data_IF_712714846263
#
_entry.id   IF_712714846263
#
_cell.length_a   1.000
_cell.length_b   1.000
_cell.length_c   1.000
_cell.angle_alpha   90.00
_cell.angle_beta   90.00
_cell.angle_gamma   90.00
#
_symmetry.space_group_name_H-M   'P 1'
#
loop_
_entity.id
_entity.type
_entity.pdbx_description
1 polymer ?
#
# COMPACT_ATOMS: atom_id res chain seq x y z
N UNK A 1 -27.51 -7.60 9.56
CA UNK A 1 -25.79 -7.67 8.80
C UNK A 1 -26.24 -7.23 7.67
N UNK A 2 -25.81 -5.92 7.36
CA UNK A 2 -26.49 -4.68 6.73
C UNK A 2 -25.19 -5.52 5.08
N UNK A 3 -26.05 -5.70 3.74
CA UNK A 3 -25.39 -6.01 2.57
C UNK A 3 -24.26 -6.16 2.24
N UNK A 4 -23.64 -4.45 2.81
CA UNK A 4 -22.52 -3.31 2.80
C UNK A 4 -21.60 -4.29 3.31
N UNK A 5 -21.72 -4.69 4.55
CA UNK A 5 -20.64 -5.57 5.72
C UNK A 5 -20.41 -6.53 5.05
N UNK A 6 -20.85 -7.16 4.03
CA UNK A 6 -20.85 -8.65 3.50
C UNK A 6 -19.89 -8.23 2.09
N UNK A 7 -20.03 -6.99 1.26
CA UNK A 7 -19.03 -6.89 0.68
C UNK A 7 -17.58 -6.09 1.30
N UNK A 8 -17.47 -5.67 2.36
CA UNK A 8 -16.29 -4.75 2.72
C UNK A 8 -15.69 -5.67 3.37
N UNK A 9 -16.09 -6.68 4.30
CA UNK A 9 -15.29 -7.89 5.26
C UNK A 9 -14.39 -8.89 4.25
N UNK A 10 -14.24 -9.21 3.56
CA UNK A 10 -14.03 -9.82 3.00
C UNK A 10 -12.32 -9.08 2.15
N UNK A 11 -12.28 -8.04 1.67
CA UNK A 11 -11.79 -6.59 1.10
C UNK A 11 -10.79 -6.92 2.43
N UNK A 12 -11.56 -6.12 3.66
CA UNK A 12 -10.39 -5.69 5.15
C UNK A 12 -9.54 -6.80 5.44
N UNK A 13 -10.35 -7.91 5.08
CA UNK A 13 -9.34 -9.08 5.87
C UNK A 13 -8.45 -9.86 4.37
N UNK A 14 -8.67 -9.44 3.27
CA UNK A 14 -7.24 -9.49 2.11
C UNK A 14 -6.67 -8.63 2.79
N UNK A 15 -6.71 -7.95 3.23
CA UNK A 15 -5.76 -6.24 3.33
C UNK A 15 -4.94 -6.99 4.68
N UNK A 16 -5.07 -7.32 6.07
CA UNK A 16 -5.16 -7.64 7.21
C UNK A 16 -4.15 -8.75 6.57
N UNK A 17 -4.10 -9.64 5.73
CA UNK A 17 -3.72 -10.73 5.60
C UNK A 17 -2.15 -10.22 4.52
N UNK A 18 -2.31 -9.44 3.63
CA UNK A 18 -0.92 -8.93 3.06
C UNK A 18 -0.42 -7.44 4.13
N UNK A 19 -1.30 -6.92 4.96
CA UNK A 19 -0.02 -6.28 6.01
C UNK A 19 0.97 -7.09 6.68
N UNK A 20 0.66 -8.44 7.05
CA UNK A 20 0.88 -9.35 7.46
C UNK A 20 2.32 -9.71 7.02
N UNK A 21 1.97 -10.16 5.79
CA UNK A 21 3.15 -10.00 4.91
C UNK A 21 4.14 -8.98 4.58
N UNK A 22 3.38 -7.69 4.70
CA UNK A 22 4.41 -6.57 4.61
C UNK A 22 5.45 -6.47 6.21
N UNK A 23 4.47 -6.59 7.03
CA UNK A 23 5.45 -6.52 8.78
C UNK A 23 6.48 -7.67 8.49
N UNK A 24 6.79 -8.96 7.81
CA UNK A 24 7.38 -9.64 7.81
C UNK A 24 8.81 -9.24 6.74
N UNK A 25 7.73 -8.65 5.85
CA UNK A 25 8.98 -8.16 4.38
C UNK A 25 9.96 -7.03 4.94
N UNK A 26 9.43 -5.71 6.00
CA UNK A 26 10.21 -5.36 6.94
C UNK A 26 11.37 -5.51 7.94
N UNK A 27 10.50 -6.59 8.43
CA UNK A 27 11.64 -6.95 9.30
C UNK A 27 12.86 -7.52 8.47
N UNK A 28 12.73 -8.73 7.58
CA UNK A 28 13.77 -8.94 6.96
C UNK A 28 14.60 -7.81 6.10
N UNK A 29 13.65 -7.34 5.81
CA UNK A 29 14.28 -6.02 5.25
C UNK A 29 15.51 -5.20 6.02
N UNK A 30 15.49 -5.30 7.31
CA UNK A 30 16.10 -4.60 8.24
C UNK A 30 17.37 -5.76 8.95
N UNK A 31 16.93 -7.17 8.87
CA UNK A 31 17.85 -8.04 8.91
C UNK A 31 18.83 -8.40 8.64
N UNK A 32 18.17 -8.09 6.63
CA UNK A 32 19.54 -8.44 5.94
C UNK A 32 20.51 -7.19 5.41
N UNK A 33 19.79 -5.97 6.20
CA UNK A 33 20.43 -4.14 6.27
C UNK A 33 21.80 -4.58 7.00
N UNK A 34 21.18 -4.86 8.12
CA UNK A 34 21.89 -5.22 9.40
C UNK A 34 23.04 -5.54 9.11
N UNK A 35 23.32 -7.24 8.72
CA UNK A 35 23.64 -8.27 8.36
C UNK A 35 24.71 -7.81 7.25
N UNK A 36 24.21 -7.21 6.13
CA UNK A 36 25.06 -6.52 5.28
C UNK A 36 25.76 -5.52 5.61
N UNK A 37 25.63 -4.87 6.70
CA UNK A 37 26.65 -4.08 7.26
C UNK A 37 27.69 -4.55 7.97
N UNK A 38 27.37 -5.46 8.56
CA UNK A 38 27.92 -6.01 9.74
C UNK A 38 29.72 -6.87 8.59
N UNK A 39 28.61 -7.80 7.62
CA UNK A 39 30.01 -8.16 7.14
C UNK A 39 30.91 -7.24 6.05
N UNK A 40 30.07 -6.08 5.36
CA UNK A 40 30.60 -5.20 4.99
C UNK A 40 31.92 -4.68 6.04
N UNK A 41 31.87 -4.57 7.09
CA UNK A 41 32.55 -3.43 7.90
C UNK A 41 33.21 -4.35 8.92
N UNK A 42 33.24 -5.74 8.49
CA UNK A 42 33.84 -6.76 9.92
C UNK A 42 34.54 -7.87 9.13
N UNK A 43 33.95 -8.18 7.63
CA UNK A 43 34.75 -8.82 7.10
C UNK A 43 34.83 -8.02 5.36
N UNK A 44 35.23 -6.90 5.24
CA UNK A 44 35.13 -5.94 4.08
C UNK A 44 34.97 -7.05 2.66
N UNK A 45 34.01 -8.09 2.73
CA UNK A 45 32.72 -8.04 2.15
C UNK A 45 31.88 -7.73 1.78
N UNK A 46 31.17 -7.70 0.38
CA UNK A 46 29.74 -7.04 0.18
C UNK A 46 29.26 -7.29 -1.38
N UNK A 47 27.79 -7.98 -1.20
CA UNK A 47 27.16 -8.32 -2.81
C UNK A 47 26.26 -7.56 -2.89
N UNK A 48 26.27 -7.01 -4.36
CA UNK A 48 25.28 -6.37 -4.73
C UNK A 48 23.66 -7.17 -4.76
N UNK A 49 23.49 -8.57 -4.64
CA UNK A 49 22.44 -9.31 -4.48
C UNK A 49 21.66 -9.05 -3.16
N UNK A 50 22.59 -8.65 -2.00
CA UNK A 50 21.81 -8.03 -0.84
C UNK A 50 21.76 -7.17 -0.34
N UNK A 51 22.58 -5.78 -1.34
CA UNK A 51 21.84 -4.60 -1.50
C UNK A 51 20.38 -4.57 -2.43
N UNK A 52 20.36 -5.06 -3.14
CA UNK A 52 19.00 -5.13 -4.25
C UNK A 52 17.93 -5.79 -3.62
N UNK A 53 17.99 -7.28 -3.04
CA UNK A 53 17.03 -7.75 -2.14
C UNK A 53 16.33 -6.77 -1.11
N UNK A 54 17.05 -5.71 -0.56
CA UNK A 54 16.32 -4.91 0.58
C UNK A 54 15.30 -3.97 -0.73
N UNK A 55 15.76 -3.34 -1.73
CA UNK A 55 15.30 -2.99 -1.99
C UNK A 55 13.60 -3.50 -3.01
N UNK A 56 13.42 -4.83 -2.73
CA UNK A 56 12.36 -5.25 -3.54
C UNK A 56 11.59 -5.90 -2.22
N UNK A 57 12.38 -5.73 -1.15
CA UNK A 57 11.12 -6.09 0.56
C UNK A 57 10.47 -5.11 0.83
N UNK A 58 11.46 -3.92 0.73
CA UNK A 58 10.84 -2.42 0.79
C UNK A 58 9.67 -1.89 -0.02
N UNK A 59 9.75 -2.47 -1.47
CA UNK A 59 9.09 -1.85 -2.52
C UNK A 59 7.48 -3.54 -1.56
N UNK A 60 7.78 -4.46 -1.40
CA UNK A 60 6.70 -5.19 -0.77
C UNK A 60 6.47 -4.41 0.69
N UNK A 61 6.96 -4.04 1.27
CA UNK A 61 6.26 -3.74 2.79
C UNK A 61 5.31 -2.38 1.82
N UNK A 62 6.07 -1.42 1.36
CA UNK A 62 5.34 -0.33 1.05
C UNK A 62 4.52 -0.51 -0.42
N UNK A 63 3.76 -1.37 -0.49
CA UNK A 63 2.92 -1.83 -1.65
C UNK A 63 1.61 -2.41 -1.06
N UNK A 64 2.49 -3.59 -0.30
CA UNK A 64 1.33 -4.68 0.51
C UNK A 64 0.52 -3.95 1.90
N UNK A 65 1.25 -3.44 2.18
CA UNK A 65 0.90 -2.47 3.58
C UNK A 65 -0.23 -1.01 3.03
N UNK A 66 0.15 -0.15 1.75
CA UNK A 66 -0.36 1.14 1.34
C UNK A 66 -1.95 0.67 2.05
N UNK A 67 -2.47 -0.24 1.51
CA UNK A 67 -4.30 -0.62 1.51
C UNK A 67 -4.31 -0.50 3.06
N UNK A 68 -3.88 -1.31 4.16
CA UNK A 68 -4.08 -1.48 5.08
C UNK A 68 -4.18 0.21 5.71
N UNK A 69 -2.74 0.69 5.67
CA UNK A 69 -3.13 2.42 5.94
C UNK A 69 -4.36 3.02 5.54
N UNK A 70 -4.35 2.59 4.46
CA UNK A 70 -5.65 3.68 3.70
C UNK A 70 -7.05 3.25 5.03
N UNK A 71 -7.23 1.73 5.02
CA UNK A 71 -8.14 0.86 6.01
C UNK A 71 -7.78 1.74 7.52
N UNK A 72 -7.37 1.86 8.25
CA UNK A 72 -6.60 2.84 9.65
C UNK A 72 -6.99 3.58 8.98
N UNK A 73 -6.83 4.83 8.03
CA UNK A 73 -7.23 6.03 8.07
C UNK A 73 -5.62 6.60 8.45
N UNK A 74 -4.74 6.17 9.08
CA UNK A 74 -3.23 6.70 9.36
C UNK A 74 -2.64 7.03 8.03
N UNK A 75 -3.02 7.28 6.72
CA UNK A 75 -2.01 7.61 5.72
C UNK A 75 -1.98 9.35 6.08
N UNK A 76 -0.96 10.10 5.75
CA UNK A 76 -0.72 11.38 6.26
C UNK A 76 -1.71 12.32 5.44
N UNK A 77 -2.29 13.26 5.98
CA UNK A 77 -3.33 14.15 5.14
C UNK A 77 -2.49 15.78 5.30
N UNK A 78 -2.94 16.35 4.55
CA UNK A 78 -2.26 17.76 4.36
C UNK A 78 -3.48 18.49 4.77
N UNK A 79 -4.16 18.71 5.75
CA UNK A 79 -5.57 19.37 6.43
C UNK A 79 -5.69 20.67 6.64
N UNK A 80 -5.82 21.54 5.54
CA UNK A 80 -6.00 23.17 5.50
C UNK A 80 -7.45 23.30 6.40
N UNK A 81 -8.33 22.72 5.70
CA UNK A 81 -9.60 22.62 5.64
C UNK A 81 -10.47 21.34 5.85
N UNK A 82 -9.90 20.39 6.27
CA UNK A 82 -10.34 19.13 6.61
C UNK A 82 -11.03 19.39 8.30
N UNK A 83 -9.97 20.03 8.94
CA UNK A 83 -10.21 20.15 10.49
C UNK A 83 -11.58 21.17 10.82
N UNK A 84 -11.57 21.97 10.03
CA UNK A 84 -12.75 23.06 10.43
C UNK A 84 -13.95 22.59 10.21
N UNK A 85 -14.52 21.34 9.47
CA UNK A 85 -15.69 20.79 9.11
C UNK A 85 -15.70 19.92 9.90
N UNK A 86 -17.26 19.92 10.56
CA UNK A 86 -18.17 18.76 11.04
C UNK A 86 -18.92 17.72 10.49
N UNK A 87 -19.03 16.94 11.04
CA UNK A 87 -19.83 15.64 10.80
C UNK A 87 -19.84 15.63 8.90
N UNK A 88 -20.89 15.73 8.23
CA UNK A 88 -21.30 15.70 6.92
C UNK A 88 -20.07 16.48 5.64
N UNK A 89 -19.39 17.53 6.02
CA UNK A 89 -18.89 17.91 6.17
C UNK A 89 -17.66 17.26 4.85
N UNK A 90 -16.66 16.43 6.04
CA UNK A 90 -15.36 16.17 6.12
C UNK A 90 -15.74 14.47 4.94
N UNK A 91 -16.73 13.61 5.43
CA UNK A 91 -17.66 12.66 4.58
C UNK A 91 -17.56 13.15 3.17
N UNK A 92 -18.01 14.23 2.57
CA UNK A 92 -17.55 15.24 1.05
C UNK A 92 -16.61 15.20 0.76
N UNK A 93 -16.17 15.50 1.88
CA UNK A 93 -14.67 16.05 1.00
C UNK A 93 -13.71 14.94 1.15
N UNK A 94 -14.01 13.86 2.13
CA UNK A 94 -13.28 12.21 1.73
C UNK A 94 -13.65 11.65 0.71
N UNK A 95 -15.02 11.60 0.50
CA UNK A 95 -15.45 11.09 -0.61
C UNK A 95 -14.94 11.54 -1.83
N UNK A 96 -15.10 13.07 -1.85
CA UNK A 96 -14.87 13.67 -3.61
C UNK A 96 -12.89 13.35 -3.38
N UNK A 97 -12.09 13.39 -2.48
CA UNK A 97 -10.76 12.67 -2.43
C UNK A 97 -10.25 11.06 -2.82
N UNK A 98 -11.13 10.35 -2.13
CA UNK A 98 -11.47 8.92 -3.22
C UNK A 98 -11.78 8.58 -4.13
N UNK A 99 -12.80 9.23 -4.48
CA UNK A 99 -13.35 9.05 -6.10
C UNK A 99 -12.78 10.11 -7.44
N UNK A 100 -12.22 11.15 -6.86
CA UNK A 100 -11.88 12.33 -7.91
C UNK A 100 -10.07 12.23 -8.29
N UNK A 101 -9.63 11.78 -7.12
CA UNK A 101 -8.15 11.78 -7.19
C UNK A 101 -7.92 10.23 -6.87
N UNK A 102 -8.12 9.80 -5.76
CA UNK A 102 -7.34 8.58 -4.95
C UNK A 102 -7.35 6.98 -6.50
N UNK A 103 -9.04 7.26 -6.74
CA UNK A 103 -9.19 5.93 -7.56
C UNK A 103 -8.88 6.06 -8.77
N UNK A 104 -8.76 7.63 -9.83
CA UNK A 104 -8.27 7.57 -11.33
C UNK A 104 -7.00 7.18 -10.72
N UNK A 105 -5.85 8.13 -10.33
CA UNK A 105 -4.53 7.50 -9.74
C UNK A 105 -4.63 5.97 -9.40
N UNK A 106 -5.09 5.46 -8.82
CA UNK A 106 -4.81 4.25 -8.65
C UNK A 106 -4.99 3.24 -9.45
N UNK A 107 -5.94 3.41 -9.83
CA UNK A 107 -6.67 2.50 -11.27
C UNK A 107 -5.58 2.91 -12.47
N UNK A 108 -5.22 4.29 -13.08
CA UNK A 108 -4.69 4.49 -13.85
C UNK A 108 -3.20 3.64 -13.47
N UNK A 109 -2.06 3.58 -12.68
CA UNK A 109 -1.17 3.30 -12.29
C UNK A 109 -1.53 1.64 -11.95
N UNK A 110 -2.20 1.10 -11.53
CA UNK A 110 -2.82 -0.51 -11.91
C UNK A 110 -2.49 -0.77 -13.78
N UNK A 111 -3.20 -0.16 -14.21
CA UNK A 111 -3.39 -0.27 -16.05
C UNK A 111 -1.80 -0.03 -16.23
N UNK A 112 -0.91 1.01 -16.65
CA UNK A 112 0.46 0.79 -16.78
C UNK A 112 1.19 -0.11 -15.78
N UNK A 113 1.15 -0.53 -14.89
CA UNK A 113 2.15 -1.60 -14.02
C UNK A 113 1.75 -3.04 -14.70
N UNK A 114 0.72 -3.42 -14.76
CA UNK A 114 0.35 -4.75 -15.55
C UNK A 114 1.07 -5.11 -16.90
N UNK A 115 1.63 -4.14 -17.61
CA UNK A 115 2.48 -4.69 -19.12
C UNK A 115 3.59 -4.14 -18.59
N UNK A 116 3.98 -3.41 -17.44
CA UNK A 116 5.22 -3.67 -17.00
C UNK A 116 5.86 -4.89 -16.69
N UNK A 117 5.34 -5.10 -15.53
CA UNK A 117 5.47 -6.85 -14.91
C UNK A 117 5.03 -7.39 -15.99
N UNK A 118 4.12 -7.80 -16.68
CA UNK A 118 4.26 -8.67 -17.84
C UNK A 118 5.52 -8.97 -18.79
N UNK A 119 6.25 -7.65 -19.15
CA UNK A 119 7.24 -7.88 -19.79
C UNK A 119 8.72 -8.37 -19.56
N UNK A 120 8.75 -7.77 -18.03
CA UNK A 120 9.79 -8.38 -16.90
C UNK A 120 9.73 -9.66 -16.71
N UNK A 121 8.59 -10.14 -16.58
CA UNK A 121 8.39 -11.72 -16.16
C UNK A 121 8.61 -12.73 -17.40
N UNK A 122 8.37 -12.14 -18.70
CA UNK A 122 8.44 -13.10 -19.77
C UNK A 122 9.72 -12.90 -20.70
N UNK A 123 10.76 -11.28 -20.48
CA UNK A 123 12.01 -11.22 -20.84
C UNK A 123 12.75 -11.90 -20.39
N UNK A 124 12.62 -12.47 -18.17
CA UNK A 124 13.53 -12.79 -17.79
C UNK A 124 14.33 -11.91 -17.32
N UNK A 125 13.92 -10.26 -16.81
CA UNK A 125 15.27 -9.32 -17.16
C UNK A 125 15.54 -9.37 -15.49
N UNK A 126 17.11 -9.45 -15.72
CA UNK A 126 17.79 -9.36 -14.79
C UNK A 126 18.66 -8.20 -14.43
N UNK A 127 18.57 -8.34 -13.40
CA UNK A 127 19.45 -6.38 -12.56
C UNK A 127 20.81 -6.49 -13.40
N UNK A 128 21.54 -5.03 -13.76
CA UNK A 128 22.22 -4.71 -13.98
C UNK A 128 23.33 -4.47 -13.76
N UNK A 129 23.20 -4.90 -11.95
CA UNK A 129 24.55 -4.90 -11.05
C UNK A 129 25.16 -6.20 -11.19
N UNK A 130 26.13 -6.00 -11.17
CA UNK A 130 27.35 -7.41 -11.15
C UNK A 130 26.51 -8.32 -10.08
N UNK A 131 26.03 -9.55 -10.34
CA UNK A 131 25.14 -10.46 -9.39
C UNK A 131 24.14 -10.40 -9.01
N UNK A 132 23.34 -8.95 -9.55
CA UNK A 132 22.00 -8.91 -9.85
C UNK A 132 21.08 -10.08 -9.26
N UNK A 133 19.71 -9.32 -9.07
CA UNK A 133 18.48 -10.26 -8.76
C UNK A 133 17.82 -10.11 -10.03
N UNK A 134 16.91 -11.28 -10.39
CA UNK A 134 15.93 -11.22 -11.33
C UNK A 134 14.46 -9.83 -10.99
N UNK A 135 14.31 -8.96 -12.37
CA UNK A 135 13.52 -7.85 -11.92
C UNK A 135 12.17 -8.08 -11.46
N UNK A 136 11.40 -9.51 -11.99
CA UNK A 136 9.97 -9.02 -11.91
C UNK A 136 9.33 -9.24 -10.37
N UNK A 137 9.88 -10.21 -9.38
CA UNK A 137 9.43 -9.75 -8.15
C UNK A 137 9.44 -9.11 -7.73
N UNK A 138 10.17 -7.61 -7.87
CA UNK A 138 9.49 -6.60 -7.86
C UNK A 138 8.63 -5.91 -8.45
N UNK A 139 8.95 -6.10 -9.94
CA UNK A 139 7.63 -5.36 -10.70
C UNK A 139 6.97 -6.10 -10.38
N UNK A 140 6.29 -7.08 -9.68
CA UNK A 140 4.90 -7.63 -9.24
C UNK A 140 4.19 -7.03 -8.13
N UNK A 141 5.35 -6.86 -7.40
CA UNK A 141 4.84 -5.25 -6.01
C UNK A 141 3.65 -4.23 -6.68
N UNK A 142 3.87 -3.93 -7.63
CA UNK A 142 2.86 -2.69 -8.22
C UNK A 142 2.33 -2.94 -8.58
N UNK A 143 1.50 -4.20 -9.45
CA UNK A 143 0.06 -4.09 -9.71
C UNK A 143 -0.51 -4.75 -8.78
N UNK A 144 0.10 -5.70 -7.45
CA UNK A 144 -0.50 -5.93 -6.71
C UNK A 144 -0.76 -5.29 -5.39
N UNK A 145 0.25 -3.94 -5.02
CA UNK A 145 0.12 -3.12 -4.15
C UNK A 145 -1.44 -2.36 -4.75
N UNK A 146 -1.81 -1.54 -5.79
CA UNK A 146 -2.27 -1.12 -6.73
C UNK A 146 -4.02 -1.63 -6.36
N UNK A 147 -4.18 -2.71 -7.02
CA UNK A 147 -4.96 -3.68 -6.84
C UNK A 147 -5.71 -4.22 -5.33
N UNK A 148 -4.90 -3.71 -4.75
CA UNK A 148 -5.20 -3.90 -3.03
C UNK A 148 -5.50 -2.78 -2.65
N UNK A 149 -5.07 -1.20 -2.89
CA UNK A 149 -5.50 -0.01 -2.76
C UNK A 149 -6.54 0.54 -3.80
N UNK A 150 -6.98 0.14 -4.58
CA UNK A 150 -8.08 -0.08 -5.42
C UNK A 150 -9.03 -0.68 -4.74
N UNK A 151 -9.10 -1.75 -4.25
CA UNK A 151 -9.90 -2.58 -3.70
C UNK A 151 -10.31 -2.11 -2.35
N UNK A 152 -9.69 -1.32 -1.66
CA UNK A 152 -9.88 -0.99 -0.01
C UNK A 152 -10.44 0.66 -0.48
N UNK A 153 -9.68 1.35 -1.55
CA UNK A 153 -10.75 2.95 -2.14
C UNK A 153 -12.66 2.02 -2.38
N UNK A 154 -12.44 1.49 -2.93
CA UNK A 154 -13.91 1.15 -3.43
C UNK A 154 -14.57 0.80 -1.98
N UNK A 155 -13.97 0.18 -0.92
CA UNK A 155 -14.66 -0.41 0.26
C UNK A 155 -14.72 0.99 1.31
N UNK A 156 -13.81 1.71 1.23
CA UNK A 156 -13.95 2.95 1.75
C UNK A 156 -15.06 4.16 1.22
N UNK A 157 -15.07 4.21 0.25
CA UNK A 157 -16.15 4.84 -0.73
C UNK A 157 -17.48 3.87 -0.05
N UNK A 158 -17.65 2.75 -0.40
CA UNK A 158 -19.30 2.18 -0.21
C UNK A 158 -19.19 2.56 1.74
N UNK A 159 -18.05 2.85 2.43
CA UNK A 159 -18.58 2.65 3.65
C UNK A 159 -19.06 3.89 4.00
N UNK A 160 -18.25 5.30 3.43
CA UNK A 160 -18.81 6.17 3.35
C UNK A 160 -20.40 6.80 3.02
N UNK A 161 -20.63 6.54 1.91
CA UNK A 161 -21.99 6.62 1.58
C UNK A 161 -23.16 5.33 1.95
N UNK A 162 -22.42 4.63 2.83
CA UNK A 162 -23.48 3.82 3.90
C UNK A 162 -23.97 4.64 4.98
N UNK A 163 -22.96 5.40 5.53
CA UNK A 163 -22.99 6.34 6.76
C UNK A 163 -23.83 7.57 6.21
N UNK A 164 -23.53 8.20 5.13
CA UNK A 164 -24.27 8.98 4.67
C UNK A 164 -26.12 8.80 4.62
N UNK A 165 -25.98 7.65 3.80
CA UNK A 165 -27.58 6.95 3.96
C UNK A 165 -27.95 6.10 5.36
N UNK A 166 -27.36 6.67 6.19
CA UNK A 166 -28.02 6.23 7.30
C UNK A 166 -28.09 4.21 7.65
N UNK A 167 -27.09 3.56 6.98
CA UNK A 167 -27.14 2.14 6.94
C UNK A 167 -25.79 1.46 7.55
N UNK A 168 -25.07 2.54 7.91
CA UNK A 168 -23.67 2.11 8.56
C UNK A 168 -23.43 3.00 9.28
N UNK A 169 -22.77 3.03 10.75
CA UNK A 169 -22.12 3.57 11.90
C UNK A 169 -20.77 3.82 11.33
N UNK A 170 -20.22 4.80 11.11
CA UNK A 170 -18.72 5.26 10.83
C UNK A 170 -18.02 6.41 11.49
N UNK A 171 -17.07 6.28 12.42
CA UNK A 171 -16.44 7.45 13.66
C UNK A 171 -15.24 7.80 12.61
N UNK A 172 -15.73 9.20 12.56
CA UNK A 172 -14.53 9.75 11.91
C UNK A 172 -13.54 10.38 12.90
N UNK A 173 -13.25 9.45 13.60
CA UNK A 173 -12.20 10.29 14.15
C UNK A 173 -10.71 10.56 13.80
N UNK A 174 -10.07 11.32 13.70
CA UNK A 174 -8.84 12.05 13.12
C UNK A 174 -7.91 12.49 13.92
N UNK A 175 -6.53 11.68 14.29
CA UNK A 175 -5.76 12.29 14.91
C UNK A 175 -4.92 13.34 14.41
N UNK A 176 -4.58 14.47 14.77
CA UNK A 176 -3.77 15.46 13.42
C UNK A 176 -2.43 14.79 14.13
N UNK A 177 -1.57 14.81 13.66
CA UNK A 177 -0.22 14.20 13.81
C UNK A 177 0.52 15.90 14.56
N UNK A 178 0.80 15.51 15.54
CA UNK A 178 1.20 16.74 17.04
C UNK A 178 2.97 16.82 16.15
N UNK A 179 2.54 17.89 15.62
CA UNK A 179 3.84 18.46 15.25
C UNK A 179 4.68 19.76 15.79
#
# INVERSE_FOLDING_TARGET
MSALSRIVSPIDVLNDRFAWLAQWAVLACCLISAGNALVRYGLDYSSNAWLEIQWYLFAACVMLGASQVLRLNEHVRVDVFYGRLSGRGKVFVDLFGLVAFLMPVVLLMLWLSLPLFWRTYTSGEMSGNAGGLIRWPAMLMLPLGFALLALQGLAEIAKRIGWLLHRHEMHTHYERPLQ
#
